data_IF_089820493426
#
_entry.id   IF_089820493426
#
_cell.length_a   1.000
_cell.length_b   1.000
_cell.length_c   1.000
_cell.angle_alpha   90.00
_cell.angle_beta   90.00
_cell.angle_gamma   90.00
#
_symmetry.space_group_name_H-M   'P 1'
#
loop_
_entity.id
_entity.type
_entity.pdbx_description
1 polymer ?
#
# COMPACT_ATOMS: atom_id res chain seq x y z
N UNK A 1 -26.27 -1.94 20.29
CA UNK A 1 -26.09 -1.06 19.32
C UNK A 1 -27.72 -2.03 18.80
N UNK A 2 -28.46 -1.61 18.24
CA UNK A 2 -29.99 -2.22 17.65
C UNK A 2 -28.97 -2.05 15.93
N UNK A 3 -29.63 -3.27 15.48
CA UNK A 3 -29.51 -3.73 14.36
C UNK A 3 -28.77 -2.49 13.13
N UNK A 4 -30.18 -1.80 13.25
CA UNK A 4 -30.08 -0.83 12.47
C UNK A 4 -29.42 0.16 11.99
N UNK A 5 -28.82 0.56 13.58
CA UNK A 5 -27.50 1.64 13.56
C UNK A 5 -26.33 1.20 13.35
N UNK A 6 -25.83 -0.20 13.68
CA UNK A 6 -24.90 -0.82 13.25
C UNK A 6 -24.73 -1.22 11.75
N UNK A 7 -25.67 -1.34 10.97
CA UNK A 7 -25.53 -1.53 9.56
C UNK A 7 -25.89 -0.04 8.50
N UNK A 8 -26.19 0.98 8.86
CA UNK A 8 -26.21 2.30 8.87
C UNK A 8 -24.81 2.83 9.19
N UNK A 9 -24.50 2.45 10.23
CA UNK A 9 -22.60 3.25 10.41
C UNK A 9 -21.43 2.13 9.21
N UNK A 10 -21.87 0.88 9.04
CA UNK A 10 -21.52 0.09 8.49
C UNK A 10 -21.35 0.45 7.10
N UNK A 11 -22.41 1.10 6.43
CA UNK A 11 -22.30 1.33 5.12
C UNK A 11 -22.33 2.95 4.74
N UNK A 12 -22.12 3.70 5.42
CA UNK A 12 -21.48 5.15 5.79
C UNK A 12 -19.72 4.74 6.40
N UNK A 13 -19.54 4.03 6.59
CA UNK A 13 -17.98 4.05 6.67
C UNK A 13 -17.31 2.86 5.60
N UNK A 14 -18.14 2.19 5.08
CA UNK A 14 -17.71 1.20 3.19
C UNK A 14 -17.84 2.12 2.50
N UNK A 15 -19.17 2.92 2.70
CA UNK A 15 -18.74 4.25 1.40
C UNK A 15 -17.84 5.05 1.92
N UNK A 16 -17.39 5.92 2.64
CA UNK A 16 -16.18 6.91 2.43
C UNK A 16 -14.44 6.11 2.49
N UNK A 17 -14.85 4.41 2.71
CA UNK A 17 -13.18 3.94 2.79
C UNK A 17 -13.23 3.77 1.21
N UNK A 18 -14.57 3.32 0.19
CA UNK A 18 -14.53 3.03 -1.29
C UNK A 18 -13.97 4.20 -1.69
N UNK A 19 -14.79 5.29 -1.46
CA UNK A 19 -13.85 6.89 -1.94
C UNK A 19 -12.79 7.11 -1.53
N UNK A 20 -12.01 6.86 -0.52
CA UNK A 20 -10.48 7.45 -0.04
C UNK A 20 -9.60 6.62 -1.30
N UNK A 21 -9.89 5.42 -1.58
CA UNK A 21 -9.53 3.98 -2.15
C UNK A 21 -9.25 4.78 -3.25
N UNK A 22 -10.71 4.84 -3.88
CA UNK A 22 -10.37 5.31 -5.39
C UNK A 22 -9.99 6.80 -5.71
N UNK A 23 -10.17 7.85 -4.75
CA UNK A 23 -9.24 9.12 -4.42
C UNK A 23 -7.84 9.36 -4.55
N UNK A 24 -7.33 8.18 -3.31
CA UNK A 24 -5.89 7.93 -3.60
C UNK A 24 -5.37 7.38 -4.69
N UNK A 25 -6.48 6.35 -5.12
CA UNK A 25 -5.47 5.68 -6.78
C UNK A 25 -5.68 6.83 -7.74
N UNK A 26 -6.89 7.41 -8.13
CA UNK A 26 -6.79 9.00 -9.40
C UNK A 26 -5.86 9.90 -8.94
N UNK A 27 -5.54 10.33 -7.45
CA UNK A 27 -4.88 11.23 -7.33
C UNK A 27 -3.41 10.81 -7.14
N UNK A 28 -2.98 9.55 -6.73
CA UNK A 28 -1.60 8.75 -6.78
C UNK A 28 -1.15 8.88 -8.67
N UNK A 29 -2.08 8.72 -9.34
CA UNK A 29 -1.37 8.60 -10.43
C UNK A 29 -1.49 9.96 -11.67
N UNK A 30 -1.85 11.21 -10.70
CA UNK A 30 -2.61 12.28 -11.71
C UNK A 30 -0.87 12.89 -10.75
N UNK A 31 -0.16 12.30 -10.00
CA UNK A 31 0.78 13.41 -9.18
C UNK A 31 2.51 13.38 -10.33
N UNK A 32 3.00 14.18 -10.37
CA UNK A 32 4.28 14.07 -11.21
C UNK A 32 5.60 13.68 -10.86
N UNK A 33 5.78 13.51 -9.41
CA UNK A 33 6.87 13.23 -8.44
C UNK A 33 6.31 11.61 -8.39
N UNK A 34 7.39 10.92 -8.27
CA UNK A 34 7.61 9.51 -7.81
C UNK A 34 7.03 9.47 -6.07
N UNK A 35 7.47 10.45 -5.66
CA UNK A 35 7.18 10.36 -3.87
C UNK A 35 5.44 10.53 -3.70
N UNK A 36 5.35 11.11 -4.32
CA UNK A 36 3.97 11.58 -3.85
C UNK A 36 2.68 10.70 -4.22
N UNK A 37 3.34 9.97 -5.81
CA UNK A 37 2.14 9.24 -6.16
C UNK A 37 2.35 7.78 -4.92
N UNK A 38 3.59 7.74 -4.71
CA UNK A 38 3.48 6.56 -3.57
C UNK A 38 2.56 6.68 -2.07
N UNK A 39 2.96 8.05 -1.59
CA UNK A 39 2.32 8.75 -0.45
C UNK A 39 0.42 8.12 -0.83
N UNK A 40 0.05 8.69 -1.92
CA UNK A 40 -1.27 8.57 -2.00
C UNK A 40 -1.60 6.59 -2.64
N UNK A 41 -0.92 6.02 -2.58
CA UNK A 41 -1.15 4.60 -2.93
C UNK A 41 -0.67 3.78 -1.24
N UNK A 42 0.08 4.32 -0.33
CA UNK A 42 0.24 3.74 0.86
C UNK A 42 -1.03 4.07 1.59
N UNK A 43 -1.57 5.28 1.67
CA UNK A 43 -2.77 5.83 2.07
C UNK A 43 -3.98 5.15 1.49
N UNK A 44 -4.63 4.45 -0.21
CA UNK A 44 -5.26 3.80 -0.25
C UNK A 44 -5.25 2.65 0.21
N UNK A 45 -3.80 2.33 0.35
CA UNK A 45 -3.61 1.18 1.16
C UNK A 45 -4.11 0.83 2.05
N UNK A 46 -3.76 1.56 3.10
CA UNK A 46 -3.88 2.10 4.91
C UNK A 46 -5.80 1.80 4.93
N UNK A 47 -6.41 2.18 3.88
CA UNK A 47 -8.17 2.43 3.79
C UNK A 47 -8.40 1.43 3.64
N UNK A 48 -7.81 0.38 2.67
CA UNK A 48 -8.46 -0.96 2.17
C UNK A 48 -7.91 -1.75 3.07
N UNK A 49 -6.94 -1.35 4.23
CA UNK A 49 -7.18 -2.59 5.81
C UNK A 49 -8.02 -2.54 6.52
N UNK A 50 -7.85 -1.37 6.92
CA UNK A 50 -9.32 -0.76 7.67
C UNK A 50 -10.42 -1.22 7.39
N UNK A 51 -11.29 -0.90 6.07
CA UNK A 51 -12.02 -1.63 5.49
C UNK A 51 -12.17 -3.10 5.95
N UNK A 52 -11.09 -4.14 5.67
CA UNK A 52 -11.13 -5.43 5.82
C UNK A 52 -11.40 -5.79 7.23
N UNK A 53 -10.50 -4.68 8.34
CA UNK A 53 -10.89 -4.65 10.02
C UNK A 53 -12.35 -4.77 10.12
N UNK A 54 -12.86 -3.74 9.59
CA UNK A 54 -14.21 -2.99 9.84
C UNK A 54 -15.40 -4.83 9.36
N UNK A 55 -14.75 -5.23 8.20
CA UNK A 55 -15.92 -6.60 7.76
C UNK A 55 -15.29 -8.00 8.93
N UNK A 56 -14.15 -7.99 9.66
CA UNK A 56 -14.45 -8.66 10.54
C UNK A 56 -15.43 -8.65 11.98
N UNK A 57 -15.09 -6.84 12.49
CA UNK A 57 -16.14 -6.52 13.32
C UNK A 57 -17.75 -6.57 13.14
N UNK A 58 -17.79 -6.46 11.82
CA UNK A 58 -19.48 -6.58 11.49
C UNK A 58 -19.69 -8.05 11.56
N UNK A 59 -18.54 -8.92 11.20
CA UNK A 59 -18.86 -10.51 11.15
C UNK A 59 -18.80 -10.93 12.46
N UNK A 60 -18.42 -10.58 13.97
CA UNK A 60 -18.42 -10.77 14.86
C UNK A 60 -20.00 -10.03 15.43
N UNK A 61 -19.92 -8.96 15.22
CA UNK A 61 -21.37 -8.28 15.74
C UNK A 61 -22.54 -8.64 14.63
N UNK A 62 -22.79 -10.10 13.87
CA UNK A 62 -23.60 -10.64 13.03
C UNK A 62 -24.57 -9.72 11.87
N UNK A 63 -23.46 -8.51 11.81
CA UNK A 63 -24.25 -7.55 11.03
C UNK A 63 -23.96 -7.93 9.49
N UNK A 64 -23.24 -8.87 8.94
CA UNK A 64 -23.27 -9.18 7.28
C UNK A 64 -23.03 -11.23 7.25
N UNK A 65 -23.51 -11.30 6.44
CA UNK A 65 -23.34 -12.80 6.21
C UNK A 65 -22.31 -13.47 6.03
N UNK A 66 -21.59 -14.21 5.81
CA UNK A 66 -20.49 -15.08 5.99
C UNK A 66 -19.75 -15.31 4.65
N UNK A 67 -21.13 -15.25 3.51
CA UNK A 67 -20.76 -14.53 2.18
C UNK A 67 -20.17 -13.44 1.84
N UNK A 68 -21.15 -12.67 2.09
CA UNK A 68 -20.50 -11.16 2.13
C UNK A 68 -19.46 -10.75 2.31
N UNK A 69 -19.29 -10.93 3.86
CA UNK A 69 -17.72 -10.79 4.33
C UNK A 69 -16.36 -11.35 3.29
N UNK A 70 -17.08 -12.90 3.09
CA UNK A 70 -16.19 -13.20 2.17
C UNK A 70 -15.59 -12.69 0.80
N UNK A 71 -16.64 -11.89 0.26
CA UNK A 71 -17.00 -11.63 -1.37
C UNK A 71 -15.87 -10.22 -0.50
N UNK A 72 -16.04 -9.46 0.46
CA UNK A 72 -15.67 -8.36 0.16
C UNK A 72 -13.99 -8.61 0.88
N UNK A 73 -14.12 -9.11 1.87
CA UNK A 73 -12.55 -9.43 1.89
C UNK A 73 -11.62 -9.87 0.31
N UNK A 74 -12.15 -10.71 -0.21
CA UNK A 74 -11.57 -11.07 -1.25
C UNK A 74 -11.49 -10.24 -2.84
N UNK A 75 -12.79 -9.27 -2.42
CA UNK A 75 -11.75 -7.85 -3.65
C UNK A 75 -10.88 -6.74 -2.65
N UNK A 76 -10.91 -6.43 -1.21
CA UNK A 76 -10.03 -5.75 -0.46
C UNK A 76 -8.39 -6.43 -0.68
N UNK A 77 -8.26 -7.69 -0.61
CA UNK A 77 -7.39 -8.22 -1.21
C UNK A 77 -6.90 -8.03 -2.68
N UNK A 78 -7.37 -8.17 -3.28
CA UNK A 78 -7.02 -8.18 -4.65
C UNK A 78 -6.42 -6.05 -4.74
N UNK A 79 -7.01 -5.31 -3.94
CA UNK A 79 -6.68 -3.75 -3.98
C UNK A 79 -5.28 -3.27 -3.21
N UNK A 80 -5.16 -4.16 -2.25
CA UNK A 80 -4.16 -4.49 -1.30
C UNK A 80 -2.73 -4.86 -2.20
N UNK A 81 -3.05 -5.85 -2.86
CA UNK A 81 -2.28 -6.46 -3.64
C UNK A 81 -1.71 -6.23 -4.62
N UNK A 82 -2.59 -4.79 -5.43
CA UNK A 82 -2.14 -4.14 -6.68
C UNK A 82 -1.63 -3.23 -5.84
N UNK A 83 -1.73 -2.25 -4.91
CA UNK A 83 -1.33 -1.07 -4.34
C UNK A 83 -0.10 -1.43 -3.76
N UNK A 84 0.54 -2.67 -3.39
CA UNK A 84 1.96 -3.26 -2.95
C UNK A 84 2.44 -3.28 -3.59
N UNK A 85 2.00 -4.32 -4.79
CA UNK A 85 2.82 -4.17 -5.89
C UNK A 85 3.51 -2.81 -6.51
N UNK A 86 2.15 -1.99 -6.72
CA UNK A 86 3.23 -0.40 -7.05
C UNK A 86 3.84 0.07 -6.06
N UNK A 87 3.71 0.19 -4.50
CA UNK A 87 4.87 0.40 -4.27
C UNK A 87 5.76 -0.14 -4.35
N UNK A 88 5.94 -1.92 -4.44
CA UNK A 88 7.07 -2.67 -4.14
C UNK A 88 8.19 -2.30 -5.16
N UNK A 89 7.46 -2.29 -7.07
CA UNK A 89 8.33 -2.39 -7.94
C UNK A 89 8.93 -1.33 -8.31
N UNK A 90 8.88 -0.26 -7.68
CA UNK A 90 9.19 1.26 -7.66
C UNK A 90 10.61 1.67 -6.53
N UNK A 91 10.07 0.65 -5.51
CA UNK A 91 11.50 0.56 -4.32
C UNK A 91 12.70 -0.07 -5.11
N UNK A 92 12.71 -1.16 -5.32
CA UNK A 92 13.37 -1.57 -6.86
C UNK A 92 14.25 -0.98 -7.26
N UNK A 93 13.60 0.26 -8.10
CA UNK A 93 14.26 0.96 -8.79
C UNK A 93 15.15 2.36 -8.14
N UNK A 94 14.89 2.81 -7.13
CA UNK A 94 15.52 3.81 -6.33
C UNK A 94 16.99 2.78 -5.68
N UNK A 95 16.81 1.29 -5.61
CA UNK A 95 17.72 1.22 -5.12
C UNK A 95 18.58 0.63 -5.91
N UNK A 96 18.54 0.07 -7.39
CA UNK A 96 19.66 0.29 -8.33
C UNK A 96 20.33 1.51 -8.74
N UNK A 97 19.71 2.82 -8.21
CA UNK A 97 20.93 4.11 -8.44
C UNK A 97 21.73 4.51 -7.52
N UNK A 98 21.68 2.84 -6.43
CA UNK A 98 22.76 3.42 -5.50
C UNK A 98 23.63 2.68 -5.42
N UNK A 99 24.10 1.85 -6.61
CA UNK A 99 25.21 0.40 -6.67
C UNK A 99 26.25 1.08 -7.87
N UNK A 100 26.94 2.48 -7.56
CA UNK A 100 28.04 2.57 -8.48
C UNK A 100 28.64 3.64 -7.35
N UNK A 101 30.12 3.05 -7.33
CA UNK A 101 31.23 3.54 -7.09
C UNK A 101 32.45 3.16 -5.67
N UNK A 102 32.66 1.74 -6.28
CA UNK A 102 33.67 1.47 -5.95
C UNK A 102 34.77 0.01 -6.55
N UNK A 103 35.15 0.39 -7.74
CA UNK A 103 35.92 -0.37 -8.19
C UNK A 103 36.83 -0.14 -9.07
N UNK A 104 38.72 -0.11 -8.84
CA UNK A 104 39.16 0.29 -9.59
C UNK A 104 40.32 1.67 -9.06
N UNK A 105 40.89 1.88 -7.99
CA UNK A 105 42.04 2.52 -7.48
C UNK A 105 42.99 1.21 -7.04
N UNK A 106 43.49 0.54 -8.27
CA UNK A 106 44.74 -0.60 -7.57
C UNK A 106 45.79 0.28 -7.66
N UNK A 107 46.18 1.19 -6.33
CA UNK A 107 47.32 1.30 -6.16
C UNK A 107 48.48 0.25 -6.01
N UNK A 108 49.12 0.57 -7.60
CA UNK A 108 50.50 -0.06 -7.74
C UNK A 108 51.52 0.35 -6.70
N UNK A 109 51.67 -0.23 -5.42
CA UNK A 109 52.49 0.07 -4.81
C UNK A 109 54.00 -0.59 -4.73
N UNK A 110 55.26 -0.10 -4.86
CA UNK A 110 56.44 0.20 -5.40
C UNK A 110 57.29 -0.21 -4.16
N UNK A 111 57.19 -0.96 -3.89
CA UNK A 111 58.38 -1.40 -2.51
C UNK A 111 59.80 -0.69 -2.57
N UNK A 112 60.59 0.17 -3.91
CA UNK A 112 61.86 0.33 -4.20
C UNK A 112 61.70 1.73 -4.38
N UNK A 113 60.69 2.73 -4.09
CA UNK A 113 61.23 4.30 -4.70
C UNK A 113 62.41 4.71 -3.45
N UNK A 114 62.75 4.24 -2.79
CA UNK A 114 64.23 4.76 -1.72
C UNK A 114 64.99 3.90 -1.85
N UNK A 115 65.78 3.81 -2.17
CA UNK A 115 66.92 2.80 -2.29
C UNK A 115 68.42 3.96 -2.77
#
# INVERSE_FOLDING_TARGET
>A
IPLNIAEGIAEGIAEGIAEGIAEGIAEGNGKQSRKDKNRFFEISRGSALECASIHDVLRVCDAIDEDSDRRGKSDLKRIVSMLTRFIQRKQKVAARDIEYEYRDAEHEYDPNADA
#
